data_IF_097473402596
#
_entry.id   IF_097473402596
#
_cell.length_a   1.000
_cell.length_b   1.000
_cell.length_c   1.000
_cell.angle_alpha   90.00
_cell.angle_beta   90.00
_cell.angle_gamma   90.00
#
_symmetry.space_group_name_H-M   'P 1'
#
loop_
_entity.id
_entity.type
_entity.pdbx_description
1 polymer ?
#
# COMPACT_ATOMS: atom_id res chain seq x y z
N UNK A 1 2.46 3.58 2.60
CA UNK A 1 2.36 2.41 2.10
C UNK A 1 2.35 2.79 0.67
N UNK A 2 1.47 2.35 -0.13
CA UNK A 2 1.28 2.39 -1.68
C UNK A 2 2.62 3.22 -2.32
N UNK A 3 2.64 4.20 -2.46
CA UNK A 3 3.69 4.60 -3.51
C UNK A 3 5.30 4.07 -2.70
N UNK A 4 5.89 3.89 -1.96
CA UNK A 4 6.49 3.29 -0.90
C UNK A 4 7.14 2.08 -1.82
N UNK A 5 5.82 0.82 -1.48
CA UNK A 5 6.50 -0.16 -2.46
C UNK A 5 6.18 -0.28 -4.02
N UNK A 6 5.70 0.60 -4.25
CA UNK A 6 5.54 0.94 -6.28
C UNK A 6 6.93 1.41 -6.14
N UNK A 7 7.71 2.52 -5.49
CA UNK A 7 9.01 2.60 -5.65
C UNK A 7 10.61 1.81 -5.29
N UNK A 8 9.75 1.00 -4.48
CA UNK A 8 11.10 0.07 -3.88
C UNK A 8 11.07 -1.27 -4.38
N UNK A 9 9.62 -1.72 -4.80
CA UNK A 9 9.35 -3.12 -5.37
C UNK A 9 9.45 -3.71 -4.39
N UNK A 10 9.12 -3.58 -2.66
CA UNK A 10 9.31 -4.57 -1.89
C UNK A 10 8.71 -3.75 -0.48
N UNK A 11 7.42 -4.76 -0.03
CA UNK A 11 6.84 -3.85 1.16
C UNK A 11 7.71 -4.37 2.38
N UNK A 12 9.16 -5.25 2.59
CA UNK A 12 9.94 -4.70 3.50
C UNK A 12 10.49 -3.46 3.70
N UNK A 13 11.03 -3.18 1.84
CA UNK A 13 12.33 -1.73 1.96
C UNK A 13 11.28 -0.73 2.26
N UNK A 14 9.90 -1.27 1.91
CA UNK A 14 8.91 0.39 2.20
C UNK A 14 8.82 0.71 3.52
N UNK A 15 8.21 -0.51 4.07
CA UNK A 15 8.17 -0.60 6.31
C UNK A 15 9.35 -0.16 6.29
N UNK A 16 10.38 -0.85 6.42
CA UNK A 16 11.87 0.06 6.44
C UNK A 16 11.95 1.73 6.45
N UNK A 17 11.72 2.26 5.67
CA UNK A 17 11.58 3.22 4.46
C UNK A 17 10.54 4.15 5.17
N UNK A 18 9.31 3.94 5.33
CA UNK A 18 8.55 4.56 6.10
C UNK A 18 7.59 3.91 6.82
N UNK A 19 7.58 3.08 7.29
CA UNK A 19 6.79 2.86 8.72
C UNK A 19 7.23 3.76 9.90
N UNK A 20 8.71 3.80 9.79
CA UNK A 20 8.85 4.85 11.29
C UNK A 20 8.18 5.89 10.67
N UNK A 21 8.12 6.73 9.68
CA UNK A 21 7.77 8.00 9.51
C UNK A 21 6.21 8.11 9.82
N UNK A 22 5.52 6.57 9.04
CA UNK A 22 4.26 6.83 9.55
C UNK A 22 3.69 6.89 11.61
N UNK A 23 4.61 6.16 11.64
CA UNK A 23 4.50 5.81 13.36
C UNK A 23 4.86 7.18 14.04
N UNK A 24 5.58 7.74 13.78
CA UNK A 24 5.87 9.00 14.23
C UNK A 24 4.87 10.09 14.09
N UNK A 25 4.40 10.23 12.61
CA UNK A 25 3.31 10.84 12.05
C UNK A 25 2.11 10.75 13.31
N UNK A 26 1.54 9.45 13.64
CA UNK A 26 0.04 9.18 14.00
C UNK A 26 0.17 9.42 15.33
N UNK A 27 1.57 9.37 16.16
CA UNK A 27 1.98 10.10 17.53
C UNK A 27 1.88 11.45 16.99
N UNK A 28 2.39 12.34 16.42
CA UNK A 28 2.16 13.57 15.90
C UNK A 28 0.30 14.38 16.05
N UNK A 29 -0.39 13.63 15.46
CA UNK A 29 -1.83 13.64 15.26
C UNK A 29 -2.65 13.12 16.06
N UNK A 30 -2.33 12.30 16.97
CA UNK A 30 -2.98 11.80 18.44
C UNK A 30 -3.53 10.00 18.23
N UNK A 31 -3.33 9.71 16.66
CA UNK A 31 -3.80 8.58 15.69
C UNK A 31 -2.97 7.67 16.70
N UNK A 32 -3.79 6.00 16.54
CA UNK A 32 -2.64 4.81 17.02
C UNK A 32 -1.56 4.74 16.16
N UNK A 33 -0.19 4.56 16.59
CA UNK A 33 1.08 4.27 15.54
C UNK A 33 0.56 2.78 14.96
N UNK A 34 -0.17 1.92 16.00
CA UNK A 34 -0.28 0.35 15.58
C UNK A 34 -1.21 0.50 14.01
N UNK A 35 -2.22 1.58 14.26
CA UNK A 35 -3.07 1.64 13.33
C UNK A 35 -2.48 1.94 11.64
N UNK A 36 -1.29 3.20 12.13
CA UNK A 36 -0.82 3.41 10.93
C UNK A 36 0.44 2.99 10.27
N UNK A 37 0.88 2.26 11.29
CA UNK A 37 1.94 1.18 10.63
C UNK A 37 1.43 -0.19 9.87
N UNK A 38 0.21 -0.50 10.42
CA UNK A 38 -0.68 -1.38 9.74
C UNK A 38 -0.94 -1.07 8.42
N UNK A 39 -1.88 -0.25 8.40
CA UNK A 39 -2.36 0.74 7.09
C UNK A 39 -0.70 1.29 6.01
N UNK A 40 0.19 1.12 6.56
CA UNK A 40 1.37 1.65 5.58
C UNK A 40 2.18 0.43 5.01
N UNK A 41 1.86 -0.71 5.88
CA UNK A 41 2.08 -2.43 5.26
C UNK A 41 1.13 -2.88 4.34
N UNK A 42 -0.52 -2.75 4.79
CA UNK A 42 -1.59 -2.70 4.17
C UNK A 42 -1.55 -2.19 2.52
N UNK A 43 -1.60 -0.79 2.90
CA UNK A 43 -1.48 0.02 1.61
C UNK A 43 -0.22 -0.86 0.78
N UNK A 44 0.60 -1.13 1.22
CA UNK A 44 2.10 -1.37 0.01
C UNK A 44 1.88 -2.60 -0.38
N UNK A 45 1.30 -4.07 0.20
CA UNK A 45 0.95 -4.95 -1.05
C UNK A 45 -0.33 -4.44 -2.53
N UNK A 46 -0.91 -3.38 -2.19
CA UNK A 46 -1.87 -2.86 -3.63
C UNK A 46 -0.45 -2.00 -4.24
N UNK A 47 0.59 -1.26 -3.63
CA UNK A 47 1.73 -1.10 -4.45
C UNK A 47 2.59 -1.83 -5.50
N UNK A 48 2.46 -3.03 -4.61
CA UNK A 48 3.45 -4.07 -5.31
C UNK A 48 3.19 -5.04 -6.25
N UNK A 49 1.95 -4.72 -6.94
CA UNK A 49 1.08 -4.87 -8.13
C UNK A 49 1.44 -3.57 -9.00
N UNK A 50 2.07 -2.28 -8.93
CA UNK A 50 2.62 -1.55 -9.83
C UNK A 50 4.15 -1.55 -9.80
N UNK A 51 4.42 -2.49 -8.96
CA UNK A 51 5.96 -2.80 -9.16
C UNK A 51 6.76 -2.95 -10.52
N UNK A 52 8.05 -2.89 -11.26
CA UNK A 52 8.24 -2.81 -12.58
C UNK A 52 8.94 -4.21 -12.18
N UNK A 53 9.47 -4.54 -11.38
CA UNK A 53 9.83 -6.09 -10.96
C UNK A 53 8.91 -6.94 -11.37
N UNK A 54 7.87 -7.17 -10.52
CA UNK A 54 6.80 -7.82 -10.65
C UNK A 54 6.21 -7.96 -11.97
N UNK A 55 6.03 -6.76 -12.69
CA UNK A 55 5.42 -6.59 -13.95
C UNK A 55 6.22 -7.40 -14.92
N UNK A 56 8.01 -7.25 -15.04
CA UNK A 56 8.60 -7.82 -16.05
C UNK A 56 8.76 -9.47 -15.85
N UNK A 57 8.45 -9.91 -14.39
CA UNK A 57 8.12 -11.31 -13.93
C UNK A 57 7.41 -11.50 -14.58
N UNK A 58 6.08 -10.81 -14.68
CA UNK A 58 4.90 -12.03 -15.51
C UNK A 58 4.42 -11.60 -16.52
N UNK A 59 5.14 -10.81 -17.42
CA UNK A 59 5.21 -10.62 -19.11
C UNK A 59 6.27 -11.89 -19.57
N UNK A 60 7.30 -12.18 -18.89
CA UNK A 60 8.12 -13.09 -19.41
C UNK A 60 7.25 -14.73 -18.92
N UNK A 61 6.46 -14.85 -17.67
CA UNK A 61 6.12 -15.96 -17.32
C UNK A 61 4.93 -16.54 -18.23
N UNK A 62 4.21 -14.98 -19.61
CA UNK A 62 2.94 -15.22 -19.71
C UNK A 62 3.52 -15.22 -21.67
N UNK A 63 4.45 -15.39 -21.68
CA UNK A 63 5.08 -14.82 -22.90
C UNK A 63 4.88 -13.81 -23.39
N UNK A 64 4.60 -12.73 -23.13
CA UNK A 64 3.87 -11.17 -23.54
C UNK A 64 4.84 -10.34 -23.73
N UNK A 65 5.66 -10.97 -23.94
CA UNK A 65 7.02 -9.56 -24.32
C UNK A 65 6.68 -8.36 -24.76
N UNK A 66 7.16 -7.27 -24.51
CA UNK A 66 6.89 -6.04 -24.70
C UNK A 66 5.09 -5.05 -24.76
N UNK A 67 4.42 -5.81 -23.55
CA UNK A 67 3.64 -5.64 -23.53
C UNK A 67 3.29 -5.19 -21.98
N UNK A 68 4.13 -4.93 -21.46
CA UNK A 68 4.35 -4.62 -19.84
C UNK A 68 3.64 -3.57 -19.56
N UNK A 69 3.44 -2.18 -20.61
CA UNK A 69 2.94 -1.26 -20.47
C UNK A 69 1.55 -1.48 -20.60
N UNK A 70 1.19 -2.43 -21.51
CA UNK A 70 -0.42 -2.36 -21.25
C UNK A 70 -1.06 -3.44 -19.59
N UNK A 71 0.32 -3.96 -19.26
CA UNK A 71 0.03 -4.56 -18.16
C UNK A 71 0.03 -4.00 -17.01
N UNK A 72 1.06 -3.02 -16.99
CA UNK A 72 0.56 -2.00 -16.04
C UNK A 72 -0.37 -0.86 -15.88
N UNK A 73 -0.71 -0.55 -17.43
CA UNK A 73 -1.62 -0.07 -17.36
C UNK A 73 -3.06 -0.54 -16.64
N UNK A 74 -3.37 -1.20 -16.96
CA UNK A 74 -4.53 -2.64 -16.55
C UNK A 74 -4.64 -2.78 -14.82
N UNK A 75 -3.34 -2.72 -14.39
CA UNK A 75 -2.75 -3.38 -12.95
C UNK A 75 -2.83 -1.88 -11.99
N UNK A 76 -2.48 -0.82 -12.30
CA UNK A 76 -2.07 0.59 -12.01
C UNK A 76 -3.73 0.89 -11.61
N UNK A 77 -4.55 0.61 -12.28
CA UNK A 77 -6.15 1.05 -11.90
C UNK A 77 -6.82 0.51 -11.12
N UNK A 78 -6.40 -0.75 -11.02
CA UNK A 78 -6.87 -2.12 -10.38
C UNK A 78 -6.35 -1.67 -8.69
N UNK A 79 -4.78 -1.21 -9.26
CA UNK A 79 -4.08 -1.32 -7.68
C UNK A 79 -4.77 0.73 -7.18
N UNK A 80 -4.34 1.36 -7.72
CA UNK A 80 -5.37 2.14 -7.24
C UNK A 80 -6.77 2.22 -6.35
N UNK A 81 -7.48 1.86 -7.28
CA UNK A 81 -9.20 1.46 -6.45
C UNK A 81 -8.97 0.48 -5.12
N UNK A 82 -7.88 -0.49 -5.01
CA UNK A 82 -7.74 -0.90 -3.58
C UNK A 82 -7.24 -0.30 -2.98
N UNK A 83 -5.64 0.70 -3.20
CA UNK A 83 -5.32 1.62 -2.25
C UNK A 83 -6.54 2.46 -1.44
N UNK A 84 -7.33 3.47 -2.63
CA UNK A 84 -8.41 3.86 -2.20
C UNK A 84 -8.91 3.33 -1.28
N UNK A 85 -9.78 2.53 -1.40
CA UNK A 85 -10.59 1.60 -0.45
C UNK A 85 -10.24 1.17 0.68
N UNK A 86 -8.74 0.80 0.70
CA UNK A 86 -7.82 0.73 2.07
C UNK A 86 -7.83 1.92 2.77
N UNK A 87 -7.51 2.92 1.89
CA UNK A 87 -7.62 4.36 2.66
C UNK A 87 -8.57 5.05 3.24
N UNK A 88 -9.95 4.70 2.91
CA UNK A 88 -11.17 5.10 3.33
C UNK A 88 -11.49 3.91 4.56
N UNK A 89 -10.70 2.89 4.20
CA UNK A 89 -11.44 1.84 5.33
C UNK A 89 -10.55 2.25 6.67
N UNK A 90 -9.42 2.93 6.45
CA UNK A 90 -8.19 3.48 7.56
C UNK A 90 -8.96 4.78 7.65
N UNK A 91 -9.32 5.24 7.55
CA UNK A 91 -9.62 6.96 7.58
C UNK A 91 -10.53 6.62 8.83
N UNK A 92 -11.88 5.51 8.04
CA UNK A 92 -13.00 5.31 9.16
C UNK A 92 -12.56 4.44 10.08
N UNK A 93 -11.66 3.93 10.32
CA UNK A 93 -11.30 3.26 11.65
C UNK A 93 -10.17 4.36 12.63
N UNK A 94 -9.71 5.33 12.19
CA UNK A 94 -9.19 6.64 12.58
C UNK A 94 -10.13 7.57 13.28
N UNK A 95 -11.35 7.60 12.90
CA UNK A 95 -12.48 8.70 12.62
C UNK A 95 -13.41 8.55 13.98
N UNK A 96 -13.88 7.43 13.05
CA UNK A 96 -15.46 6.43 12.92
C UNK A 96 -15.59 5.67 13.78
N UNK A 97 -16.40 6.22 15.26
CA UNK A 97 -16.85 5.64 16.52
C UNK A 97 -17.09 4.04 16.75
N UNK A 98 -17.68 3.36 15.58
CA UNK A 98 -17.73 1.68 15.43
C UNK A 98 -16.61 1.49 15.05
N UNK A 99 -15.53 1.91 14.34
CA UNK A 99 -15.04 0.91 13.46
C UNK A 99 -13.24 1.59 14.60
N UNK A 100 -13.22 2.61 15.11
CA UNK A 100 -12.22 2.65 16.27
C UNK A 100 -12.36 1.56 17.45
N UNK A 101 -13.10 1.21 17.33
CA UNK A 101 -13.72 -0.01 18.56
C UNK A 101 -12.32 -1.21 18.16
N UNK A 102 -12.15 -1.46 16.72
CA UNK A 102 -11.57 -2.75 16.08
C UNK A 102 -9.93 -2.10 16.13
N UNK A 103 -10.01 -0.86 16.58
CA UNK A 103 -8.31 -0.88 16.35
C UNK A 103 -7.83 -1.06 17.99
N UNK A 104 -7.02 -1.60 17.92
CA UNK A 104 -6.20 -1.82 19.41
C UNK A 104 -5.09 -1.08 19.60
N UNK A 105 -5.35 0.02 20.65
CA UNK A 105 -5.12 1.31 21.10
C UNK A 105 -3.75 1.24 22.10
#
# INVERSE_FOLDING_TARGET
GWLGVALTGSDTASNVLFGSLQTITAKQTHISPLLMSAANSSGGVMGKMVDAQSIVVASTATNWYGHEGEILRYVFFHSLALASLVGILVYMQAYVIPFSHMVIK
#
